data_IF_010411302322
#
_entry.id   IF_010411302322
#
_cell.length_a   1.000
_cell.length_b   1.000
_cell.length_c   1.000
_cell.angle_alpha   90.00
_cell.angle_beta   90.00
_cell.angle_gamma   90.00
#
_symmetry.space_group_name_H-M   'P 1'
#
loop_
_entity.id
_entity.type
_entity.pdbx_description
1 polymer ?
#
# COMPACT_ATOMS: atom_id res chain seq x y z
N UNK A 1 3.92 -21.63 -12.99
CA UNK A 1 3.82 -20.98 -11.93
C UNK A 1 2.38 -21.02 -11.29
N UNK A 2 2.55 -21.36 -10.01
CA UNK A 2 1.16 -21.32 -9.07
C UNK A 2 0.12 -20.14 -8.88
N UNK A 3 -1.04 -20.67 -9.26
CA UNK A 3 -1.33 -19.25 -9.62
C UNK A 3 -1.40 -18.23 -8.39
N UNK A 4 -0.98 -17.05 -8.85
CA UNK A 4 -1.45 -15.55 -8.30
C UNK A 4 -0.30 -16.00 -6.70
N UNK A 5 1.07 -16.53 -7.27
CA UNK A 5 2.23 -17.04 -6.14
C UNK A 5 2.82 -15.13 -6.36
N UNK A 6 3.16 -15.18 -5.01
CA UNK A 6 3.42 -13.21 -4.98
C UNK A 6 4.47 -13.69 -3.29
N UNK A 7 5.27 -12.94 -3.38
CA UNK A 7 6.39 -12.68 -1.98
C UNK A 7 5.73 -11.59 -1.63
N UNK A 8 5.58 -11.52 -0.43
CA UNK A 8 4.94 -10.78 0.56
C UNK A 8 6.52 -10.03 1.65
N UNK A 9 7.00 -11.02 1.67
CA UNK A 9 8.11 -10.71 2.46
C UNK A 9 9.16 -11.53 1.61
N UNK A 10 10.08 -11.09 1.02
CA UNK A 10 11.09 -11.88 0.06
C UNK A 10 11.68 -12.80 0.41
N UNK A 11 11.41 -14.12 0.28
CA UNK A 11 12.23 -15.51 0.26
C UNK A 11 12.01 -15.45 1.92
N UNK A 12 10.80 -15.37 2.18
CA UNK A 12 10.17 -15.76 3.78
C UNK A 12 8.85 -15.66 3.80
N UNK A 13 8.32 -14.92 3.45
CA UNK A 13 6.25 -15.00 3.60
C UNK A 13 5.97 -14.82 2.17
N UNK A 14 5.19 -15.71 1.45
CA UNK A 14 4.10 -15.82 0.48
C UNK A 14 2.44 -16.23 0.57
N UNK A 15 2.33 -15.65 -0.45
CA UNK A 15 0.76 -15.80 -0.51
C UNK A 15 0.61 -16.79 -2.27
N UNK A 16 -0.54 -17.44 -2.10
CA UNK A 16 -1.25 -17.97 -3.64
C UNK A 16 -2.37 -18.61 -3.77
N UNK A 17 -3.05 -18.96 -4.85
CA UNK A 17 -3.98 -19.73 -5.02
C UNK A 17 -3.86 -20.89 -4.58
N UNK A 18 -4.50 -21.91 -4.22
CA UNK A 18 -4.79 -23.42 -3.71
C UNK A 18 -4.02 -24.09 -4.79
N UNK A 19 -3.04 -25.16 -4.35
CA UNK A 19 -2.52 -25.50 -5.35
C UNK A 19 -3.32 -26.90 -5.93
N UNK A 20 -3.16 -26.77 -6.79
CA UNK A 20 -3.40 -27.96 -7.54
C UNK A 20 -4.78 -27.58 -8.38
N UNK A 21 -4.84 -26.21 -8.23
CA UNK A 21 -6.52 -25.81 -8.69
C UNK A 21 -6.26 -25.50 -10.41
N UNK A 22 -5.57 -25.12 -11.16
CA UNK A 22 -5.13 -25.11 -12.31
C UNK A 22 -4.10 -26.11 -13.00
N UNK A 23 -3.06 -26.11 -12.01
CA UNK A 23 -2.17 -27.11 -12.77
C UNK A 23 -2.08 -28.54 -12.12
N UNK A 24 -1.44 -29.48 -11.79
CA UNK A 24 -1.17 -30.57 -11.30
C UNK A 24 -0.34 -30.21 -9.71
N UNK A 25 -0.86 -30.72 -8.50
CA UNK A 25 -0.72 -30.32 -7.35
C UNK A 25 1.34 -30.92 -7.34
N UNK A 26 1.55 -32.01 -7.44
CA UNK A 26 2.80 -31.55 -7.58
C UNK A 26 3.12 -31.10 -8.27
N UNK A 27 3.43 -30.29 -9.71
CA UNK A 27 3.90 -29.37 -10.45
C UNK A 27 4.60 -28.36 -9.06
N UNK A 28 3.62 -27.90 -8.96
CA UNK A 28 2.51 -26.60 -7.69
C UNK A 28 3.74 -26.94 -6.54
N UNK A 29 4.02 -27.97 -5.72
CA UNK A 29 4.26 -28.47 -5.08
C UNK A 29 6.03 -28.58 -5.15
N UNK A 30 6.22 -29.09 -6.26
CA UNK A 30 8.08 -29.11 -6.81
C UNK A 30 8.08 -27.74 -7.27
N UNK A 31 7.62 -26.64 -7.23
CA UNK A 31 7.74 -24.94 -7.75
C UNK A 31 8.23 -24.57 -6.18
N UNK A 32 7.48 -25.27 -4.85
CA UNK A 32 7.30 -24.19 -3.97
C UNK A 32 9.05 -24.71 -3.07
N UNK A 33 8.98 -26.00 -3.53
CA UNK A 33 10.59 -27.07 -3.29
C UNK A 33 11.86 -26.26 -3.44
N UNK A 34 11.62 -25.48 -4.99
CA UNK A 34 12.57 -24.74 -5.88
C UNK A 34 12.88 -23.56 -5.31
N UNK A 35 11.71 -22.99 -4.46
CA UNK A 35 11.76 -21.44 -3.65
C UNK A 35 12.05 -21.56 -2.57
N UNK A 36 12.18 -22.78 -2.08
CA UNK A 36 12.64 -22.75 -0.28
C UNK A 36 11.49 -22.75 0.66
N UNK A 37 10.30 -23.28 0.14
CA UNK A 37 9.25 -23.03 1.29
C UNK A 37 9.51 -23.99 1.72
N UNK A 38 9.26 -24.07 2.86
CA UNK A 38 9.16 -25.21 4.23
C UNK A 38 7.53 -25.15 4.75
N UNK A 39 6.85 -24.50 4.67
CA UNK A 39 5.98 -24.31 6.02
C UNK A 39 4.83 -24.37 4.62
N UNK A 40 3.67 -24.90 4.68
CA UNK A 40 2.18 -24.09 3.76
C UNK A 40 1.09 -24.15 5.05
N UNK A 41 0.48 -22.90 5.13
CA UNK A 41 -0.72 -23.17 5.74
C UNK A 41 -2.02 -22.75 4.91
N UNK A 42 -2.38 -23.57 4.74
CA UNK A 42 -4.15 -24.14 4.43
C UNK A 42 -5.30 -23.21 4.92
N UNK A 43 -5.75 -21.71 3.90
CA UNK A 43 -6.61 -21.38 4.31
C UNK A 43 -8.26 -21.69 4.17
N UNK A 44 -8.31 -22.57 3.40
CA UNK A 44 -9.61 -23.15 3.06
C UNK A 44 -10.53 -24.20 3.86
N UNK A 45 -11.63 -23.84 3.30
CA UNK A 45 -12.83 -24.48 4.53
C UNK A 45 -12.21 -26.19 4.68
N UNK A 46 -11.46 -27.04 3.92
CA UNK A 46 -10.89 -28.71 3.47
C UNK A 46 -9.57 -28.85 3.07
N UNK A 47 -9.20 -30.12 3.71
CA UNK A 47 -8.06 -30.45 3.20
C UNK A 47 -8.03 -30.91 1.96
N UNK A 48 -6.86 -30.17 1.41
CA UNK A 48 -6.02 -30.57 -0.34
C UNK A 48 -5.23 -31.44 -0.11
N UNK A 49 -6.15 -32.40 -0.88
CA UNK A 49 -5.23 -33.33 -0.49
C UNK A 49 -4.13 -33.38 -2.44
N UNK A 50 -3.24 -34.16 -2.73
CA UNK A 50 -2.31 -34.89 -1.54
C UNK A 50 -1.79 -33.78 -0.17
N UNK A 51 -1.63 -34.26 0.94
CA UNK A 51 -1.16 -33.52 1.74
C UNK A 51 0.40 -33.39 1.81
N UNK A 52 0.80 -31.79 1.77
CA UNK A 52 1.80 -31.00 1.41
C UNK A 52 3.39 -32.11 2.34
N UNK A 53 2.69 -32.47 3.26
CA UNK A 53 3.92 -33.45 4.11
C UNK A 53 4.44 -34.60 3.65
N UNK A 54 3.32 -35.13 2.45
CA UNK A 54 4.12 -35.98 1.81
C UNK A 54 4.86 -35.77 0.66
N UNK A 55 5.77 -34.31 0.66
CA UNK A 55 6.30 -33.43 -0.02
C UNK A 55 7.21 -33.26 0.75
N UNK A 56 7.12 -33.01 1.93
CA UNK A 56 8.33 -33.23 3.09
C UNK A 56 7.72 -31.50 3.33
N UNK A 57 6.82 -30.91 3.15
CA UNK A 57 6.35 -29.32 3.47
C UNK A 57 5.88 -29.97 5.11
N UNK A 58 6.01 -28.58 6.07
CA UNK A 58 5.65 -28.73 7.03
C UNK A 58 3.75 -28.02 6.96
N UNK A 59 2.40 -28.45 7.64
CA UNK A 59 1.11 -28.09 7.07
C UNK A 59 0.75 -27.55 8.37
N UNK A 60 -0.08 -26.73 7.89
CA UNK A 60 -0.63 -25.96 9.12
C UNK A 60 -2.54 -25.93 8.02
N UNK A 61 -3.34 -26.49 8.47
CA UNK A 61 -4.61 -26.03 8.59
C UNK A 61 -5.36 -25.27 9.19
N UNK A 62 -5.67 -23.96 8.78
CA UNK A 62 -6.76 -22.85 9.41
C UNK A 62 -8.23 -22.61 8.39
N UNK A 63 -8.94 -23.24 8.91
CA UNK A 63 -10.02 -23.21 7.69
C UNK A 63 -10.72 -21.40 8.13
N UNK A 64 -10.84 -20.99 6.98
CA UNK A 64 -11.62 -19.63 7.14
C UNK A 64 -12.71 -19.94 6.24
N UNK A 65 -14.23 -19.67 6.77
CA UNK A 65 -15.08 -19.58 5.32
C UNK A 65 -14.66 -18.68 4.31
N UNK A 66 -15.34 -19.13 3.06
CA UNK A 66 -14.99 -18.36 2.07
C UNK A 66 -15.61 -17.07 2.24
N UNK A 67 -15.10 -15.56 1.67
CA UNK A 67 -15.13 -14.78 1.90
C UNK A 67 -15.41 -13.87 3.13
N UNK A 68 -15.44 -14.48 4.09
CA UNK A 68 -15.42 -14.24 5.52
C UNK A 68 -13.92 -13.94 6.52
N UNK A 69 -14.10 -13.87 7.60
CA UNK A 69 -12.80 -13.07 8.41
C UNK A 69 -12.46 -14.47 9.35
N UNK A 70 -11.35 -14.44 9.96
CA UNK A 70 -11.34 -15.63 10.90
C UNK A 70 -11.56 -15.20 12.32
N UNK A 71 -11.39 -16.01 13.11
CA UNK A 71 -11.59 -15.78 14.99
C UNK A 71 -10.48 -14.64 15.11
N UNK A 72 -10.16 -13.71 15.68
CA UNK A 72 -9.87 -12.87 15.95
C UNK A 72 -8.08 -13.27 16.81
N UNK A 73 -8.79 -14.04 18.45
CA UNK A 73 -7.85 -14.61 19.06
C UNK A 73 -6.88 -15.90 18.40
N UNK A 74 -7.71 -16.44 17.65
CA UNK A 74 -7.25 -17.74 16.84
C UNK A 74 -6.48 -17.26 15.73
N UNK A 75 -6.77 -16.13 14.79
CA UNK A 75 -5.58 -15.60 13.65
C UNK A 75 -4.62 -15.20 14.48
N UNK A 76 -4.46 -14.51 15.43
CA UNK A 76 -3.60 -13.96 16.45
C UNK A 76 -2.56 -14.73 16.56
N UNK A 77 -2.56 -15.92 17.00
CA UNK A 77 -2.34 -17.12 17.51
C UNK A 77 -1.44 -18.08 16.23
N UNK A 78 -2.50 -17.83 15.05
CA UNK A 78 -1.98 -18.47 13.56
C UNK A 78 -0.53 -17.55 13.36
N UNK A 79 -1.01 -15.92 13.29
CA UNK A 79 0.24 -15.13 12.98
C UNK A 79 1.64 -15.27 14.32
N UNK A 80 1.32 -15.23 15.27
CA UNK A 80 2.70 -15.53 16.09
C UNK A 80 3.22 -17.04 15.43
N UNK A 81 2.39 -17.93 15.03
CA UNK A 81 3.27 -19.61 14.56
C UNK A 81 3.83 -19.41 13.12
N UNK A 82 3.24 -18.29 12.69
CA UNK A 82 3.66 -17.93 11.19
C UNK A 82 5.32 -17.11 11.60
N UNK A 83 5.29 -15.85 12.45
CA UNK A 83 6.27 -15.05 12.60
C UNK A 83 7.56 -16.15 13.22
N UNK A 84 7.36 -16.63 14.31
CA UNK A 84 8.32 -17.34 15.04
C UNK A 84 8.69 -18.62 13.41
N UNK A 85 7.74 -19.60 13.10
CA UNK A 85 8.86 -20.01 11.97
C UNK A 85 9.39 -19.29 11.06
N UNK A 86 9.25 -18.02 10.74
CA UNK A 86 10.22 -17.19 9.84
C UNK A 86 11.55 -16.97 10.77
N UNK A 87 10.98 -16.56 12.11
CA UNK A 87 12.33 -16.44 12.64
C UNK A 87 13.28 -17.34 12.77
N UNK A 88 12.53 -18.81 13.01
CA UNK A 88 13.54 -19.90 13.09
C UNK A 88 13.98 -20.28 12.22
N UNK A 89 14.11 -20.18 10.69
CA UNK A 89 14.23 -19.87 9.36
C UNK A 89 13.79 -20.79 8.17
N UNK A 90 12.41 -21.07 8.60
CA UNK A 90 11.37 -21.50 7.85
C UNK A 90 11.29 -20.41 6.58
N UNK A 91 10.70 -20.94 5.50
CA UNK A 91 10.34 -19.51 4.49
C UNK A 91 8.24 -20.56 4.35
N UNK A 92 7.31 -19.35 4.70
CA UNK A 92 6.12 -19.53 4.84
C UNK A 92 5.27 -19.28 3.59
N UNK A 93 4.14 -20.53 3.28
CA UNK A 93 3.17 -19.78 1.78
C UNK A 93 2.06 -19.98 3.10
N UNK A 94 1.58 -18.86 2.32
CA UNK A 94 -0.36 -19.02 2.73
C UNK A 94 -0.98 -19.40 1.81
N UNK A 95 -2.32 -20.20 1.47
CA UNK A 95 -2.84 -19.77 0.56
C UNK A 95 -4.33 -20.27 1.23
N UNK A 96 -5.41 -19.76 0.33
CA UNK A 96 -6.63 -19.80 0.23
C UNK A 96 -7.30 -20.44 -1.47
N UNK A 97 -8.40 -20.32 -1.92
CA UNK A 97 -8.77 -20.79 -3.04
C UNK A 97 -8.45 -19.80 -4.11
N UNK A 98 -8.07 -18.68 -4.18
CA UNK A 98 -7.72 -17.62 -5.55
C UNK A 98 -6.97 -16.77 -4.70
N UNK A 99 -6.30 -17.04 -3.59
CA UNK A 99 -5.39 -16.11 -2.69
C UNK A 99 -5.01 -15.09 -2.89
N UNK A 100 -6.40 -14.55 -2.36
CA UNK A 100 -6.69 -13.07 -2.39
C UNK A 100 -7.21 -11.99 -1.54
N UNK A 101 -8.75 -13.16 -0.81
CA UNK A 101 -9.07 -12.08 0.55
C UNK A 101 -8.72 -13.08 1.21
N UNK A 102 -8.72 -13.82 2.00
CA UNK A 102 -8.23 -14.96 3.41
C UNK A 102 -7.28 -15.05 3.15
N UNK A 103 -6.05 -14.78 2.00
CA UNK A 103 -4.85 -15.09 2.07
C UNK A 103 -4.39 -13.53 2.40
N UNK A 104 -4.77 -12.49 1.70
CA UNK A 104 -4.49 -11.42 2.04
C UNK A 104 -4.53 -10.55 3.54
N UNK A 105 -6.03 -11.42 4.03
CA UNK A 105 -6.46 -10.92 5.11
C UNK A 105 -5.31 -11.06 6.07
N UNK A 106 -4.33 -12.97 6.23
CA UNK A 106 -3.48 -12.98 7.14
C UNK A 106 -2.58 -12.24 6.72
N UNK A 107 -2.08 -12.65 5.77
CA UNK A 107 -0.62 -11.70 5.54
C UNK A 107 -0.72 -10.35 6.05
N UNK A 108 -1.77 -9.68 5.94
CA UNK A 108 -1.61 -8.12 6.48
C UNK A 108 -1.56 -8.27 7.95
N UNK A 109 -2.27 -9.14 8.51
CA UNK A 109 -2.32 -9.13 9.94
C UNK A 109 -1.34 -9.29 10.33
N UNK A 110 -0.34 -10.47 9.31
CA UNK A 110 0.98 -11.01 10.44
C UNK A 110 2.38 -9.59 10.02
N UNK A 111 1.96 -8.39 8.95
CA UNK A 111 2.42 -7.44 8.88
C UNK A 111 2.36 -6.56 10.10
N UNK A 112 0.98 -6.48 10.25
CA UNK A 112 0.80 -5.51 11.67
C UNK A 112 1.67 -6.15 12.79
N UNK A 113 1.50 -7.49 12.92
CA UNK A 113 2.32 -7.82 14.02
C UNK A 113 3.86 -7.68 13.94
N UNK A 114 4.24 -7.54 13.07
CA UNK A 114 5.50 -7.09 12.50
C UNK A 114 5.64 -5.46 12.95
N UNK A 115 4.62 -4.59 13.56
CA UNK A 115 4.80 -3.29 13.86
C UNK A 115 4.25 -2.60 12.55
N UNK A 116 3.63 -2.89 11.35
CA UNK A 116 2.85 -2.11 10.55
C UNK A 116 1.94 -1.38 11.28
N UNK A 117 1.10 -0.21 10.55
CA UNK A 117 -0.40 -0.56 10.80
C UNK A 117 -1.21 -1.14 9.91
N UNK A 118 -2.31 -1.32 10.11
CA UNK A 118 -3.33 -1.76 9.45
C UNK A 118 -2.89 -0.67 8.11
N UNK A 119 -3.56 0.34 7.90
CA UNK A 119 -3.16 0.56 6.85
C UNK A 119 -1.98 0.42 6.20
N UNK A 120 -0.97 0.86 6.53
CA UNK A 120 -0.05 0.52 5.88
C UNK A 120 0.14 -1.07 5.51
N UNK A 121 -0.17 -1.98 6.34
CA UNK A 121 -0.04 -3.42 6.11
C UNK A 121 -1.10 -2.99 4.89
N UNK A 122 -2.15 -3.26 5.16
CA UNK A 122 -3.20 -3.24 3.54
C UNK A 122 -2.68 -2.74 2.10
N UNK A 123 -1.82 -1.40 2.47
CA UNK A 123 -1.30 -0.88 1.40
C UNK A 123 -0.46 -1.61 0.66
N UNK A 124 0.67 -2.09 1.42
CA UNK A 124 1.74 -2.69 1.11
C UNK A 124 1.01 -3.75 0.64
N UNK A 125 0.36 -4.60 0.57
CA UNK A 125 -0.19 -5.84 0.02
C UNK A 125 -1.00 -5.80 -1.44
N UNK A 126 -1.66 -4.54 -1.14
CA UNK A 126 -2.28 -3.87 -2.41
C UNK A 126 -1.24 -3.88 -3.71
N UNK A 127 -0.53 -3.11 -3.14
CA UNK A 127 0.72 -2.52 -3.88
C UNK A 127 1.48 -3.85 -4.69
N UNK A 128 1.47 -4.77 -3.81
CA UNK A 128 1.40 -6.18 -4.94
C UNK A 128 0.89 -6.70 -5.54
N UNK A 129 -0.32 -6.65 -5.52
CA UNK A 129 -1.86 -6.73 -5.86
C UNK A 129 -2.59 -6.34 -5.20
N UNK A 130 -3.71 -5.41 -6.05
CA UNK A 130 -4.67 -4.91 -5.77
C UNK A 130 -5.83 -5.11 -5.32
N UNK A 131 -6.02 -6.86 -5.86
CA UNK A 131 -7.26 -7.51 -5.54
C UNK A 131 -7.32 -8.19 -3.94
N UNK A 132 -5.98 -8.32 -3.62
CA UNK A 132 -5.79 -8.42 -2.06
C UNK A 132 -6.96 -8.26 -1.31
N UNK A 133 -7.57 -8.74 -0.18
CA UNK A 133 -8.73 -8.67 0.87
C UNK A 133 -9.66 -7.70 0.17
N UNK A 134 -10.85 -8.81 -0.09
CA UNK A 134 -11.91 -8.33 -1.09
C UNK A 134 -13.02 -8.45 -0.58
N UNK A 135 -13.35 -8.12 1.14
CA UNK A 135 -14.39 -7.43 1.55
C UNK A 135 -14.36 -6.33 2.40
N UNK A 136 -15.46 -5.63 2.57
CA UNK A 136 -15.24 -4.60 3.43
C UNK A 136 -15.05 -5.22 5.11
N UNK A 137 -15.44 -6.05 5.30
CA UNK A 137 -15.26 -6.70 6.86
C UNK A 137 -13.80 -7.30 6.90
N UNK A 138 -13.03 -8.08 6.02
CA UNK A 138 -11.96 -8.21 6.09
C UNK A 138 -10.94 -7.12 6.05
N UNK A 139 -11.20 -5.92 5.81
CA UNK A 139 -10.35 -4.49 5.77
C UNK A 139 -10.68 -4.07 7.34
N UNK A 140 -11.58 -4.04 7.85
CA UNK A 140 -12.31 -3.76 9.26
C UNK A 140 -12.01 -4.57 10.06
N UNK A 141 -11.50 -6.09 9.86
CA UNK A 141 -10.84 -6.92 10.43
C UNK A 141 -9.42 -6.77 10.67
N UNK A 142 -8.94 -5.93 9.61
CA UNK A 142 -7.33 -5.70 9.82
C UNK A 142 -7.09 -4.52 10.84
N UNK A 143 -8.21 -3.65 10.89
CA UNK A 143 -8.18 -2.50 11.85
C UNK A 143 -8.31 -2.63 12.98
N UNK A 144 -9.14 -3.79 13.45
CA UNK A 144 -9.65 -4.58 14.35
C UNK A 144 -8.38 -5.43 14.96
N UNK A 145 -7.50 -5.62 14.32
CA UNK A 145 -6.35 -6.91 14.79
C UNK A 145 -5.07 -5.95 15.62
N UNK A 146 -5.08 -4.56 14.76
CA UNK A 146 -4.26 -3.24 15.28
C UNK A 146 -4.64 -3.25 16.64
N UNK A 147 -5.88 -3.03 17.00
CA UNK A 147 -6.52 -2.41 18.28
C UNK A 147 -6.03 -3.82 19.16
N UNK A 148 -6.63 -4.91 18.75
CA UNK A 148 -6.27 -6.36 19.41
C UNK A 148 -5.09 -6.02 19.64
N UNK A 149 -4.06 -6.43 18.40
CA UNK A 149 -2.63 -6.18 19.49
C UNK A 149 -1.92 -5.20 20.54
N UNK A 150 -2.52 -4.38 20.38
CA UNK A 150 -2.53 -3.18 21.26
C UNK A 150 -2.59 -3.59 22.43
N UNK A 151 -4.27 -3.88 22.66
CA UNK A 151 -4.60 -4.05 24.19
C UNK A 151 -4.01 -5.27 24.85
N UNK A 152 -3.73 -6.24 24.27
CA UNK A 152 -3.21 -7.48 24.83
C UNK A 152 -1.59 -7.87 24.95
N UNK A 153 -0.84 -6.07 24.75
CA UNK A 153 0.53 -5.96 25.22
C UNK A 153 1.52 -7.33 24.44
N UNK A 154 1.32 -7.46 22.86
CA UNK A 154 2.05 -8.04 22.12
C UNK A 154 3.52 -7.40 22.20
N UNK A 155 4.52 -7.35 22.77
CA UNK A 155 5.71 -6.54 22.72
C UNK A 155 6.26 -6.23 21.24
N UNK A 156 5.69 -5.36 20.43
CA UNK A 156 6.53 -4.99 19.37
C UNK A 156 8.09 -4.60 19.61
N UNK A 157 9.10 -5.94 19.20
CA UNK A 157 10.24 -5.27 19.33
C UNK A 157 10.71 -3.89 18.39
N UNK A 158 10.97 -3.13 18.97
CA UNK A 158 11.19 -1.77 18.57
C UNK A 158 12.73 -1.59 18.33
N UNK A 159 14.13 -2.75 18.11
CA UNK A 159 15.09 -2.88 18.36
C UNK A 159 15.57 -4.00 17.07
N UNK A 160 15.36 -4.15 16.01
CA UNK A 160 15.45 -4.96 14.71
C UNK A 160 15.38 -3.89 13.66
N UNK A 161 15.03 -2.58 13.63
CA UNK A 161 15.20 -1.94 12.41
C UNK A 161 16.85 -0.98 12.50
N UNK A 162 17.89 -1.47 12.21
CA UNK A 162 19.00 -0.33 12.04
C UNK A 162 19.97 -1.82 11.80
N UNK A 163 20.51 -1.49 10.58
CA UNK A 163 21.49 -0.68 9.90
C UNK A 163 21.84 -0.88 8.49
N UNK A 164 21.42 -0.17 7.30
CA UNK A 164 22.70 -0.22 6.77
C UNK A 164 23.00 1.64 6.04
N UNK A 165 24.01 2.01 6.82
CA UNK A 165 24.76 3.35 6.87
C UNK A 165 24.59 3.74 5.41
N UNK A 166 23.76 5.10 5.11
CA UNK A 166 24.15 5.92 3.83
C UNK A 166 24.81 7.43 4.31
N UNK A 167 26.13 7.37 4.28
CA UNK A 167 26.39 8.94 4.55
C UNK A 167 25.80 9.83 4.05
N UNK A 168 25.67 11.15 4.50
CA UNK A 168 26.20 12.60 4.09
C UNK A 168 25.18 13.65 4.87
N UNK A 169 25.88 14.97 5.30
CA UNK A 169 25.55 16.15 5.17
C UNK A 169 24.55 16.79 6.11
N UNK A 170 24.73 17.12 6.94
CA UNK A 170 24.28 18.55 7.45
C UNK A 170 24.57 19.73 6.63
N UNK A 171 22.87 20.22 5.98
CA UNK A 171 22.97 21.51 6.01
C UNK A 171 21.70 22.33 5.75
N UNK A 172 21.65 23.44 6.22
CA UNK A 172 20.25 23.90 6.20
C UNK A 172 19.41 24.06 4.92
N UNK A 173 18.30 23.56 5.25
CA UNK A 173 17.67 24.00 3.63
C UNK A 173 17.29 25.50 3.72
N UNK A 174 17.73 26.27 3.08
CA UNK A 174 17.20 27.98 2.91
C UNK A 174 16.00 27.80 2.35
N UNK A 175 15.21 28.12 2.88
CA UNK A 175 13.64 28.36 2.80
C UNK A 175 13.49 30.33 1.51
N UNK A 176 12.88 30.41 0.71
CA UNK A 176 12.52 31.16 -0.26
C UNK A 176 10.72 31.03 0.22
N UNK A 177 10.79 32.28 0.73
CA UNK A 177 9.85 32.51 1.47
C UNK A 177 8.23 33.07 1.32
N UNK A 178 7.91 33.67 0.01
CA UNK A 178 7.11 34.42 -0.81
C UNK A 178 5.34 33.59 -0.87
N UNK A 179 5.36 32.87 -1.81
CA UNK A 179 4.76 31.57 -2.25
C UNK A 179 4.18 30.66 -1.43
N UNK A 180 5.04 30.27 -0.49
CA UNK A 180 4.25 28.85 0.64
C UNK A 180 3.27 30.23 1.17
N UNK A 181 3.77 31.22 1.81
CA UNK A 181 2.24 31.76 2.86
C UNK A 181 1.26 32.26 2.33
N UNK A 182 1.24 32.48 0.54
CA UNK A 182 0.04 32.68 0.36
C UNK A 182 -0.84 31.50 -0.50
N UNK A 183 -0.35 30.01 -0.30
CA UNK A 183 -0.69 29.10 -0.23
C UNK A 183 -1.64 28.75 0.68
N UNK A 184 -0.74 28.96 1.53
CA UNK A 184 -1.04 28.41 3.08
C UNK A 184 -2.79 29.20 3.72
N UNK A 185 -2.65 30.53 3.01
CA UNK A 185 -4.01 31.34 3.72
C UNK A 185 -4.81 30.90 3.14
N UNK A 186 -4.25 30.66 1.61
CA UNK A 186 -5.79 30.17 0.42
C UNK A 186 -6.35 28.77 0.59
N UNK A 187 -5.70 28.06 1.29
CA UNK A 187 -6.06 26.24 1.45
C UNK A 187 -6.45 27.01 3.08
N UNK A 188 -6.66 27.62 4.00
CA UNK A 188 -7.19 27.75 5.80
C UNK A 188 -8.45 28.35 4.65
N UNK A 189 -9.04 28.70 3.33
CA UNK A 189 -10.53 29.03 2.81
C UNK A 189 -11.11 27.72 2.56
N UNK A 190 -10.71 25.98 2.85
CA UNK A 190 -11.02 25.19 2.70
C UNK A 190 -11.28 24.58 3.55
N UNK A 191 -12.61 24.49 3.69
CA UNK A 191 -12.73 23.55 5.55
C UNK A 191 -12.75 22.13 5.45
N UNK A 192 -12.43 21.63 6.40
CA UNK A 192 -11.45 20.18 6.41
C UNK A 192 -10.72 20.28 5.53
N UNK A 193 -9.61 20.58 5.57
CA UNK A 193 -8.55 20.52 4.69
C UNK A 193 -7.66 19.30 5.90
N UNK A 194 -7.24 18.41 5.46
CA UNK A 194 -6.31 17.26 6.30
C UNK A 194 -4.83 17.43 6.07
N UNK A 195 -4.50 17.70 4.71
CA UNK A 195 -3.49 17.85 4.34
C UNK A 195 -3.21 18.91 3.42
N UNK A 196 -2.10 19.73 3.04
CA UNK A 196 -1.67 19.61 1.51
C UNK A 196 -0.21 20.02 1.52
N UNK A 197 0.09 19.97 0.36
CA UNK A 197 1.53 19.94 -0.11
C UNK A 197 1.82 20.44 -1.31
N UNK A 198 2.84 20.74 -1.94
CA UNK A 198 3.33 21.37 -3.14
C UNK A 198 4.52 20.77 -3.63
N UNK A 199 4.14 19.60 -4.73
CA UNK A 199 5.38 18.36 -5.41
C UNK A 199 5.87 18.96 -6.40
N UNK A 200 7.37 19.26 -6.21
CA UNK A 200 7.97 20.01 -7.64
C UNK A 200 8.65 18.11 -8.60
N UNK A 201 8.08 18.16 -9.17
CA UNK A 201 8.17 16.74 -9.96
C UNK A 201 9.75 16.92 -10.75
N UNK A 202 10.25 17.55 -10.86
CA UNK A 202 11.38 17.90 -11.51
C UNK A 202 12.65 17.85 -10.66
N UNK A 203 12.33 18.31 -9.22
CA UNK A 203 13.63 18.26 -8.42
C UNK A 203 13.70 17.02 -7.09
N UNK A 204 12.26 16.31 -7.51
CA UNK A 204 12.02 15.68 -6.14
C UNK A 204 11.59 15.77 -5.37
N UNK A 205 11.05 17.10 -4.68
CA UNK A 205 11.02 17.60 -3.72
C UNK A 205 9.75 17.74 -3.24
N UNK A 206 9.30 17.89 -2.16
CA UNK A 206 7.85 18.77 -1.56
C UNK A 206 8.80 20.01 -0.78
N UNK A 207 8.37 20.94 -1.99
CA UNK A 207 8.68 22.33 -1.19
C UNK A 207 7.54 22.90 -0.13
N UNK A 208 6.39 21.95 0.01
CA UNK A 208 5.83 22.39 0.77
C UNK A 208 4.82 21.33 1.31
N UNK A 209 4.71 21.13 2.73
CA UNK A 209 3.59 19.71 3.53
C UNK A 209 3.27 20.71 4.93
N UNK A 210 1.85 20.89 4.95
CA UNK A 210 1.38 20.75 5.76
C UNK A 210 0.26 19.94 6.26
N UNK A 211 0.80 19.20 7.40
CA UNK A 211 -0.98 18.19 7.84
C UNK A 211 -1.24 17.92 9.25
N UNK A 212 -2.27 18.15 9.29
CA UNK A 212 -3.12 17.98 10.50
C UNK A 212 -2.48 16.90 11.95
N UNK A 213 -2.18 16.24 10.69
CA UNK A 213 -1.45 14.88 11.65
C UNK A 213 -0.16 14.55 11.29
N UNK A 214 0.84 14.12 12.55
CA UNK A 214 2.63 13.71 12.03
C UNK A 214 2.04 12.21 11.68
N UNK A 215 2.87 12.39 10.05
CA UNK A 215 2.76 11.73 9.17
C UNK A 215 4.68 11.18 9.39
N UNK A 216 4.96 9.48 9.34
CA UNK A 216 6.31 9.21 8.96
C UNK A 216 6.57 9.47 7.80
N UNK A 217 7.96 10.06 7.00
CA UNK A 217 8.68 10.05 6.22
C UNK A 217 8.50 9.52 4.67
N UNK A 218 8.52 8.16 5.08
CA UNK A 218 7.68 6.95 4.07
C UNK A 218 6.59 7.15 3.61
N UNK A 219 5.71 7.78 4.26
CA UNK A 219 4.22 8.18 3.37
C UNK A 219 4.08 9.29 3.00
N UNK A 220 5.43 10.61 3.07
CA UNK A 220 5.35 11.10 2.52
C UNK A 220 5.97 11.13 1.18
N UNK A 221 6.92 10.37 0.98
CA UNK A 221 7.87 9.85 0.27
C UNK A 221 7.20 9.12 -1.24
N UNK A 222 6.07 8.81 -0.75
CA UNK A 222 5.01 7.53 -1.27
C UNK A 222 4.55 8.38 -1.75
N UNK A 223 3.74 9.75 -1.15
CA UNK A 223 3.23 10.62 -1.64
C UNK A 223 4.02 11.09 -2.92
N UNK A 224 4.65 11.56 -3.20
CA UNK A 224 5.73 11.66 -4.21
C UNK A 224 5.43 10.86 -5.15
N UNK A 225 6.28 9.49 -5.13
CA UNK A 225 5.58 8.75 -6.23
C UNK A 225 4.53 8.17 -6.82
N UNK A 226 3.54 8.04 -6.04
CA UNK A 226 2.30 8.36 -6.36
C UNK A 226 1.75 9.51 -7.51
N UNK A 227 2.24 10.47 -7.02
CA UNK A 227 1.89 12.03 -7.60
C UNK A 227 2.41 11.99 -8.96
N UNK A 228 4.20 11.40 -8.98
CA UNK A 228 4.51 10.88 -10.02
C UNK A 228 4.31 10.17 -11.11
N UNK A 229 3.71 9.37 -10.55
CA UNK A 229 3.21 8.15 -11.52
C UNK A 229 1.62 8.41 -12.00
N UNK A 230 0.82 9.37 -11.19
CA UNK A 230 -0.24 9.87 -11.98
C UNK A 230 0.26 11.02 -12.89
N UNK A 231 1.21 11.48 -13.00
CA UNK A 231 1.39 13.24 -13.68
C UNK A 231 2.43 12.74 -14.66
N UNK A 232 3.57 12.09 -14.28
CA UNK A 232 4.33 11.83 -15.18
C UNK A 232 5.05 10.17 -15.43
N UNK A 233 4.18 9.66 -14.95
CA UNK A 233 4.17 7.64 -15.30
C UNK A 233 4.26 7.85 -16.74
N UNK A 234 4.78 6.18 -16.97
CA UNK A 234 5.11 5.85 -18.81
C UNK A 234 3.91 6.04 -19.15
N UNK A 235 3.23 5.13 -18.86
CA UNK A 235 1.84 5.63 -19.70
C UNK A 235 1.49 6.87 -19.60
N UNK A 236 1.48 7.67 -19.14
CA UNK A 236 0.51 8.94 -18.85
C UNK A 236 1.28 9.64 -20.21
N UNK A 237 3.27 10.06 -19.90
CA UNK A 237 3.66 10.25 -20.64
C UNK A 237 3.49 9.55 -22.32
N UNK A 238 3.32 8.47 -22.42
CA UNK A 238 3.08 8.11 -23.69
C UNK A 238 1.44 8.24 -24.39
N UNK A 239 0.79 8.64 -23.47
CA UNK A 239 -0.46 8.74 -23.98
C UNK A 239 -0.18 10.51 -24.77
N UNK A 240 0.25 11.33 -23.62
CA UNK A 240 0.86 12.77 -23.71
C UNK A 240 1.80 13.00 -25.32
N UNK A 241 2.43 12.19 -25.46
CA UNK A 241 3.04 12.09 -26.83
C UNK A 241 2.33 11.89 -27.79
N UNK A 242 1.39 10.97 -27.96
CA UNK A 242 0.23 10.32 -28.73
C UNK A 242 -0.30 11.85 -29.18
N UNK A 243 -0.76 12.33 -28.16
CA UNK A 243 -1.65 13.32 -28.21
C UNK A 243 -1.05 14.61 -28.99
N UNK A 244 0.30 15.36 -28.50
CA UNK A 244 1.40 16.18 -29.26
C UNK A 244 1.46 15.29 -30.70
N UNK A 245 1.70 14.25 -31.21
CA UNK A 245 1.94 13.69 -32.50
C UNK A 245 0.37 13.66 -33.34
N UNK A 246 -0.69 13.43 -33.15
CA UNK A 246 -1.70 13.88 -33.67
C UNK A 246 -2.73 15.35 -33.56
N UNK A 247 -2.18 15.87 -32.80
CA UNK A 247 -2.11 17.50 -32.84
C UNK A 247 -1.26 18.56 -32.98
N UNK A 248 -0.37 18.03 -33.86
CA UNK A 248 1.10 19.02 -33.84
C UNK A 248 1.13 19.72 -33.19
N UNK A 249 1.42 19.49 -31.75
CA UNK A 249 0.98 20.57 -30.44
C UNK A 249 2.86 19.98 -29.98
N UNK A 250 3.19 20.89 -29.26
CA UNK A 250 4.52 20.90 -28.68
C UNK A 250 4.17 20.80 -27.39
N UNK A 251 4.37 19.46 -26.64
CA UNK A 251 4.67 19.15 -25.51
C UNK A 251 3.56 19.37 -23.77
N UNK A 252 2.34 19.25 -24.51
CA UNK A 252 1.41 19.90 -23.39
C UNK A 252 1.36 18.50 -22.42
N UNK A 253 1.42 19.41 -21.16
CA UNK A 253 0.91 18.86 -20.34
C UNK A 253 -0.30 18.32 -19.93
N UNK A 254 -1.29 17.70 -20.96
CA UNK A 254 -2.71 17.46 -21.18
C UNK A 254 -3.41 16.96 -19.67
N UNK A 255 -2.85 16.26 -18.35
CA UNK A 255 -3.10 15.99 -17.47
C UNK A 255 -3.52 17.10 -16.21
N UNK A 256 -4.07 17.72 -15.95
CA UNK A 256 -3.91 19.07 -15.19
C UNK A 256 -4.44 18.73 -13.90
N UNK A 257 -5.65 17.77 -13.47
CA UNK A 257 -6.52 17.73 -12.62
C UNK A 257 -7.06 16.19 -12.58
N UNK A 258 -6.50 15.65 -11.25
CA UNK A 258 -7.02 14.28 -10.53
C UNK A 258 -7.51 14.33 -9.29
N UNK A 259 -8.72 13.40 -9.42
CA UNK A 259 -9.98 13.70 -7.82
C UNK A 259 -9.76 11.95 -7.63
N UNK A 260 -9.27 11.71 -6.60
CA UNK A 260 -9.07 10.45 -5.95
C UNK A 260 -9.85 10.45 -4.79
N UNK A 261 -10.71 9.93 -4.96
CA UNK A 261 -11.53 9.73 -3.39
C UNK A 261 -11.42 8.11 -2.97
N UNK A 262 -11.34 8.34 -1.23
CA UNK A 262 -10.77 7.66 -0.77
C UNK A 262 -12.25 7.13 0.93
N UNK A 263 -12.08 6.12 1.43
CA UNK A 263 -13.13 6.08 2.55
C UNK A 263 -13.47 7.36 3.09
N UNK A 264 -12.94 8.10 3.33
CA UNK A 264 -13.35 8.71 4.42
C UNK A 264 -12.31 10.68 3.68
N UNK A 265 -11.39 10.35 3.04
CA UNK A 265 -10.87 11.61 2.19
C UNK A 265 -11.28 12.11 0.47
N UNK A 266 -11.00 12.99 0.12
CA UNK A 266 -10.78 13.13 -1.25
C UNK A 266 -9.42 14.37 -1.43
N UNK A 267 -9.07 13.18 -1.70
CA UNK A 267 -7.55 13.91 -2.67
C UNK A 267 -7.66 14.59 -4.02
N UNK A 268 -7.17 16.07 -4.00
CA UNK A 268 -7.21 16.78 -5.07
C UNK A 268 -6.08 17.36 -5.52
N UNK A 269 -5.43 16.92 -6.64
CA UNK A 269 -4.12 17.23 -7.16
C UNK A 269 -4.72 18.09 -8.17
N UNK A 270 -3.48 18.85 -8.53
CA UNK A 270 -3.93 19.92 -9.29
C UNK A 270 -2.38 20.21 -9.89
N UNK A 271 -2.19 20.21 -11.55
CA UNK A 271 -0.70 21.14 -12.10
C UNK A 271 -0.72 22.54 -12.09
N UNK A 272 -0.29 23.47 -11.55
CA UNK A 272 -0.02 24.55 -11.69
C UNK A 272 0.13 25.30 -13.32
N UNK A 273 -0.59 26.30 -13.07
CA UNK A 273 -0.43 26.27 -14.88
C UNK A 273 0.60 27.36 -14.96
N UNK A 274 1.28 28.29 -14.03
CA UNK A 274 2.66 28.71 -14.47
C UNK A 274 3.72 28.37 -13.98
N UNK A 275 3.61 27.27 -13.28
CA UNK A 275 4.88 26.01 -13.08
C UNK A 275 4.39 24.37 -13.62
N UNK A 276 4.65 23.85 -14.92
CA UNK A 276 3.69 23.21 -14.95
C UNK A 276 4.87 21.77 -13.96
N UNK A 277 5.75 21.99 -14.11
CA UNK A 277 6.41 20.62 -13.09
C UNK A 277 5.86 20.87 -11.57
N UNK A 278 4.92 21.50 -10.84
CA UNK A 278 4.76 21.69 -9.67
C UNK A 278 2.84 21.13 -9.57
N UNK A 279 2.90 20.04 -8.33
CA UNK A 279 1.23 19.57 -8.06
C UNK A 279 0.95 20.15 -6.74
N UNK A 280 0.18 20.97 -7.04
CA UNK A 280 -0.66 21.23 -5.61
C UNK A 280 -1.47 19.95 -5.56
N UNK A 281 -1.43 19.42 -4.30
CA UNK A 281 -2.31 18.30 -3.29
C UNK A 281 -2.89 18.83 -2.05
N UNK A 282 -4.14 18.97 -2.31
CA UNK A 282 -5.21 19.21 -1.12
C UNK A 282 -5.88 17.74 -0.78
N UNK A 283 -5.88 17.08 0.16
CA UNK A 283 -6.60 16.42 1.18
C UNK A 283 -7.53 17.10 2.23
N UNK A 284 -9.03 16.62 1.42
CA UNK A 284 -9.78 16.97 2.55
C UNK A 284 -10.74 15.56 2.81
N UNK A 285 -11.75 15.90 4.10
CA UNK A 285 -12.76 15.22 4.26
C UNK A 285 -13.32 15.17 3.18
N UNK A 286 -14.56 13.87 3.01
CA UNK A 286 -15.80 13.42 2.10
C UNK A 286 -16.58 14.56 2.28
N UNK A 287 -17.05 14.79 3.44
CA UNK A 287 -17.88 15.97 3.59
C UNK A 287 -18.04 16.96 2.80
N UNK A 288 -16.85 17.84 2.14
CA UNK A 288 -16.60 18.82 1.72
C UNK A 288 -16.88 18.61 0.17
N UNK A 289 -18.02 19.95 0.28
CA UNK A 289 -18.59 20.24 -1.28
C UNK A 289 -17.08 20.28 -1.94
N UNK A 290 -17.23 19.19 -3.30
CA UNK A 290 -15.98 18.89 -4.44
C UNK A 290 -15.82 20.15 -5.47
N UNK A 291 -17.45 20.48 -5.39
CA UNK A 291 -17.35 22.08 -6.41
C UNK A 291 -16.34 22.95 -5.85
N UNK A 292 -16.92 23.35 -4.84
CA UNK A 292 -16.10 24.17 -3.87
C UNK A 292 -14.86 24.00 -3.62
N UNK A 293 -14.20 23.25 -3.39
CA UNK A 293 -12.68 22.58 -3.13
C UNK A 293 -12.06 22.87 -4.91
N UNK A 294 -13.01 22.33 -5.45
CA UNK A 294 -12.25 22.76 -7.14
C UNK A 294 -12.04 24.04 -7.19
N UNK A 295 -13.17 24.76 -7.23
CA UNK A 295 -13.36 26.13 -7.71
C UNK A 295 -12.63 26.90 -6.96
N UNK A 296 -12.27 26.72 -5.58
CA UNK A 296 -11.10 27.40 -4.91
C UNK A 296 -9.84 26.75 -5.38
N UNK A 297 -9.35 25.54 -5.45
CA UNK A 297 -7.95 25.37 -5.61
C UNK A 297 -7.68 25.97 -7.07
N UNK A 298 -8.44 25.85 -7.96
CA UNK A 298 -8.39 26.22 -8.98
C UNK A 298 -7.90 28.07 -9.35
N UNK A 299 -8.97 28.79 -8.62
CA UNK A 299 -8.90 29.78 -8.22
C UNK A 299 -7.03 30.59 -7.61
N UNK A 300 -6.33 29.28 -7.03
CA UNK A 300 -5.38 29.56 -6.77
C UNK A 300 -4.15 29.03 -7.76
N UNK A 301 -4.35 27.95 -8.24
CA UNK A 301 -3.52 26.64 -9.10
C UNK A 301 -3.20 27.45 -10.61
N UNK A 302 -4.56 27.86 -11.06
CA UNK A 302 -4.12 27.98 -12.60
C UNK A 302 -4.41 29.97 -12.68
N UNK A 303 -3.79 30.48 -11.44
CA UNK A 303 -3.53 32.15 -11.64
C UNK A 303 -2.54 32.37 -12.58
#
# INVERSE_FOLDING_TARGET
MPVGFCWIIDQKLAGAGQPGLIHDIAEDYSYYKNLGISFIVNLTENIVPPSPTQYGFREKHFPINDMSIPNMPAAHQLCQEILTAIDEGETVLLHCKAGLGRTGTILACCLVLQGKTAIDALQYIRIKNSSYVQTTEQEEFIDQYQLYCQQNKCEIDPQKVENKQVIASKDPIEKKPSENRLFDKFIEQIPDTVATAIIDLQTQKMTHLQTIDNHPQQVIDLLYAATEDMYQGPKIQEIEQLFCQIRQEQKPHYFKEIIVFSKNLIHYFSRFSNNPHHIAVIVCRTNVNLANLVSKARSYVWQ
#
